data_IF_262797254574
#
_entry.id   IF_262797254574
#
_cell.length_a   1.000
_cell.length_b   1.000
_cell.length_c   1.000
_cell.angle_alpha   90.00
_cell.angle_beta   90.00
_cell.angle_gamma   90.00
#
_symmetry.space_group_name_H-M   'P 1'
#
loop_
_entity.id
_entity.type
_entity.pdbx_description
1 polymer ?
#
# COMPACT_ATOMS: atom_id res chain seq x y z
N UNK A 1 10.79 16.81 -2.25
CA UNK A 1 11.66 16.61 -3.44
C UNK A 1 11.49 15.32 -4.58
N UNK A 2 11.90 14.09 -3.35
CA UNK A 2 12.05 12.97 -3.16
C UNK A 2 10.56 12.61 -4.05
N UNK A 3 9.53 12.83 -3.58
CA UNK A 3 8.24 12.20 -3.95
C UNK A 3 7.31 12.88 -5.29
N UNK A 4 7.87 14.02 -5.82
CA UNK A 4 8.25 14.90 -7.21
C UNK A 4 9.54 13.74 -8.12
N UNK A 5 10.37 13.96 -7.40
CA UNK A 5 10.76 12.98 -8.60
C UNK A 5 10.29 11.95 -8.82
N UNK A 6 10.02 10.62 -7.99
CA UNK A 6 9.28 9.53 -7.90
C UNK A 6 8.57 9.51 -8.90
N UNK A 7 7.03 10.22 -8.54
CA UNK A 7 6.16 10.92 -9.50
C UNK A 7 6.52 11.08 -11.19
N UNK A 8 7.80 11.74 -11.06
CA UNK A 8 7.82 12.18 -12.55
C UNK A 8 8.93 10.67 -13.07
N UNK A 9 9.25 10.11 -12.41
CA UNK A 9 10.07 8.78 -12.96
C UNK A 9 8.76 7.69 -13.21
N UNK A 10 7.59 8.01 -12.71
CA UNK A 10 6.25 6.90 -12.82
C UNK A 10 5.93 7.16 -14.44
N UNK A 11 5.69 8.76 -14.40
CA UNK A 11 5.10 9.29 -15.84
C UNK A 11 6.39 9.17 -16.49
N UNK A 12 7.52 8.77 -16.70
CA UNK A 12 8.64 8.52 -17.77
C UNK A 12 8.46 6.96 -17.94
N UNK A 13 7.62 6.19 -17.09
CA UNK A 13 7.65 4.59 -17.05
C UNK A 13 9.29 4.05 -16.57
N UNK A 14 9.70 4.77 -15.65
CA UNK A 14 11.03 4.42 -15.16
C UNK A 14 10.78 3.67 -13.87
N UNK A 15 9.31 3.67 -13.67
CA UNK A 15 8.91 3.05 -12.41
C UNK A 15 7.31 2.44 -12.75
N UNK A 16 7.19 1.40 -12.96
CA UNK A 16 6.41 0.44 -14.13
C UNK A 16 5.20 -0.38 -12.97
N UNK A 17 4.07 -0.93 -13.27
CA UNK A 17 3.61 -2.20 -12.15
C UNK A 17 2.59 -1.13 -11.13
N UNK A 18 2.72 -0.25 -10.98
CA UNK A 18 2.04 1.25 -10.17
C UNK A 18 1.57 2.42 -10.56
N UNK A 19 0.66 2.73 -10.38
CA UNK A 19 -0.27 4.66 -10.11
C UNK A 19 1.13 5.22 -8.80
N UNK A 20 1.38 6.20 -9.44
CA UNK A 20 2.43 6.73 -8.48
C UNK A 20 2.17 8.12 -8.48
N UNK A 21 1.90 8.68 -7.54
CA UNK A 21 1.73 10.44 -7.32
C UNK A 21 1.99 11.29 -5.85
N UNK A 22 2.63 12.15 -5.79
CA UNK A 22 3.07 12.85 -4.44
C UNK A 22 3.97 14.28 -5.12
N UNK A 23 4.38 15.13 -4.15
CA UNK A 23 3.90 14.93 -2.86
C UNK A 23 2.49 14.83 -2.67
N UNK A 24 1.90 14.39 -1.46
CA UNK A 24 0.60 14.55 -0.76
C UNK A 24 0.51 14.03 0.76
N UNK A 25 0.01 15.42 1.17
CA UNK A 25 -0.28 15.12 2.74
C UNK A 25 -1.39 13.94 2.74
N UNK A 26 -0.87 13.30 4.36
CA UNK A 26 -1.62 11.85 4.54
C UNK A 26 -3.15 11.70 4.38
N UNK A 27 -4.28 13.15 4.91
CA UNK A 27 -5.49 13.44 3.99
C UNK A 27 -5.84 13.11 2.88
N UNK A 28 -4.96 13.96 2.13
CA UNK A 28 -5.32 13.82 0.62
C UNK A 28 -4.73 12.24 -0.28
N UNK A 29 -3.90 11.82 0.62
CA UNK A 29 -3.52 10.09 -0.01
C UNK A 29 -4.41 9.47 0.23
N UNK A 30 -5.20 9.49 0.94
CA UNK A 30 -6.24 8.75 2.18
C UNK A 30 -7.82 8.85 1.82
N UNK A 31 -8.80 10.26 1.48
CA UNK A 31 -9.46 10.36 1.81
C UNK A 31 -10.05 11.49 0.36
N UNK A 32 -11.22 11.09 -0.20
CA UNK A 32 -11.45 11.65 -1.45
C UNK A 32 -12.06 12.92 -0.95
N UNK A 33 -12.92 13.17 0.18
CA UNK A 33 -12.92 14.24 0.28
C UNK A 33 -12.51 15.52 0.85
N UNK A 34 -10.76 15.10 1.62
CA UNK A 34 -10.09 16.05 1.47
C UNK A 34 -9.49 16.52 -0.18
N UNK A 35 -9.34 15.27 -0.75
CA UNK A 35 -8.91 15.76 -2.65
C UNK A 35 -10.16 16.68 -2.77
N UNK A 36 -11.45 16.52 -2.96
CA UNK A 36 -12.33 17.05 -3.49
C UNK A 36 -12.57 18.46 -2.62
N UNK A 37 -12.36 18.42 -1.75
CA UNK A 37 -12.50 20.37 -1.08
C UNK A 37 -11.21 20.58 -1.57
N UNK A 38 -9.92 20.12 -1.86
CA UNK A 38 -8.66 20.61 -2.04
C UNK A 38 -8.43 20.86 -3.79
N UNK A 39 -9.68 20.19 -4.35
CA UNK A 39 -9.59 20.62 -5.89
C UNK A 39 -8.41 19.87 -6.72
N UNK A 40 -7.76 18.83 -6.27
CA UNK A 40 -6.56 18.03 -6.62
C UNK A 40 -6.99 17.25 -7.46
N UNK A 41 -5.88 17.29 -8.73
CA UNK A 41 -6.60 16.14 -9.56
C UNK A 41 -5.28 15.57 -9.62
N UNK A 42 -5.40 14.14 -9.58
CA UNK A 42 -4.77 13.21 -9.38
C UNK A 42 -5.44 11.46 -9.83
N UNK A 43 -5.02 10.31 -9.97
CA UNK A 43 -5.14 9.46 -10.21
C UNK A 43 -5.43 8.24 -9.16
N UNK A 44 -4.36 9.00 -7.95
CA UNK A 44 -4.06 8.34 -6.63
C UNK A 44 -4.78 8.80 -5.14
N UNK A 45 -4.83 10.21 -5.61
CA UNK A 45 -4.95 10.73 -4.28
C UNK A 45 -6.60 10.61 -3.96
N UNK A 46 -6.42 10.84 -2.43
CA UNK A 46 -7.91 9.63 -2.17
C UNK A 46 -8.08 8.25 -2.00
N UNK A 47 -7.18 7.13 -2.77
CA UNK A 47 -7.33 6.40 -2.59
C UNK A 47 -6.09 5.80 -2.96
N UNK A 48 -5.04 5.75 -2.01
CA UNK A 48 -3.97 5.63 -1.99
C UNK A 48 -4.23 3.96 -1.56
N UNK A 49 -3.39 2.80 -2.08
CA UNK A 49 -3.46 1.47 -1.29
C UNK A 49 -1.58 1.38 -0.85
N UNK A 50 -0.56 1.89 -1.44
CA UNK A 50 0.32 2.37 -1.04
C UNK A 50 0.63 3.64 -0.13
N UNK A 51 1.56 3.59 0.87
CA UNK A 51 1.77 4.98 1.09
C UNK A 51 3.51 5.01 1.63
N UNK A 52 4.03 5.45 0.72
CA UNK A 52 5.49 5.91 0.97
C UNK A 52 5.78 7.14 1.83
N UNK A 53 6.73 6.94 2.60
CA UNK A 53 7.19 7.45 3.96
C UNK A 53 8.30 8.61 3.48
N UNK A 54 8.49 9.81 4.09
CA UNK A 54 10.14 9.97 4.11
C UNK A 54 11.27 9.52 4.78
N UNK A 55 10.60 8.51 5.64
CA UNK A 55 11.98 8.18 6.77
C UNK A 55 11.41 7.01 7.68
N UNK A 56 12.25 6.69 8.29
CA UNK A 56 11.97 5.36 8.96
C UNK A 56 11.15 5.74 10.39
N UNK A 57 11.05 6.90 11.18
CA UNK A 57 10.17 7.48 11.81
C UNK A 57 8.99 8.09 11.69
N UNK A 58 8.77 8.77 10.59
CA UNK A 58 7.29 9.13 10.15
C UNK A 58 6.85 7.84 9.91
N UNK A 59 7.19 6.89 8.80
CA UNK A 59 6.91 5.28 8.95
C UNK A 59 6.39 4.91 10.44
N UNK A 60 7.38 4.57 11.13
CA UNK A 60 7.36 3.93 12.54
C UNK A 60 5.86 4.57 12.85
N UNK A 61 5.87 5.70 13.08
CA UNK A 61 5.10 6.75 13.95
C UNK A 61 3.60 6.26 13.22
N UNK A 62 3.47 6.49 11.85
CA UNK A 62 2.10 6.38 11.45
C UNK A 62 1.73 5.03 11.81
N UNK A 63 2.52 4.07 11.15
CA UNK A 63 2.23 2.49 11.35
C UNK A 63 1.74 2.56 13.33
N UNK A 64 2.66 2.91 14.08
CA UNK A 64 1.96 2.68 14.76
C UNK A 64 0.40 3.46 16.13
N UNK A 65 0.20 4.41 15.06
CA UNK A 65 -0.54 5.18 15.51
C UNK A 65 -2.39 4.27 14.48
N UNK A 66 -1.64 3.95 13.31
CA UNK A 66 -3.25 3.28 12.79
C UNK A 66 -3.56 1.92 13.61
N UNK A 67 -2.21 1.00 14.26
CA UNK A 67 -2.58 0.31 14.54
C UNK A 67 -2.88 0.37 16.36
N UNK A 68 -2.62 1.21 17.51
CA UNK A 68 -2.71 1.42 18.52
C UNK A 68 -4.04 2.35 18.40
N UNK A 69 -4.23 2.88 17.84
CA UNK A 69 -5.10 4.46 17.84
C UNK A 69 -6.50 3.98 16.92
N UNK A 70 -5.62 3.26 15.77
CA UNK A 70 -6.83 2.99 14.80
C UNK A 70 -7.38 1.53 14.78
N UNK A 71 -6.75 0.94 15.35
CA UNK A 71 -7.22 -0.53 15.69
C UNK A 71 -6.77 -1.26 14.43
N UNK A 72 -5.90 -1.20 13.41
CA UNK A 72 -5.53 -1.68 12.43
C UNK A 72 -5.01 -2.63 12.80
N UNK A 73 -5.22 -3.89 11.80
CA UNK A 73 -4.39 -5.15 12.01
C UNK A 73 -3.22 -4.88 11.54
N UNK A 74 -1.79 -5.37 11.72
CA UNK A 74 -0.87 -5.24 11.30
C UNK A 74 -0.02 -6.96 10.90
N UNK A 75 0.61 -6.94 9.49
CA UNK A 75 1.29 -7.83 8.93
C UNK A 75 2.69 -7.12 8.40
N UNK A 76 3.82 -7.69 8.97
CA UNK A 76 5.10 -7.11 8.45
C UNK A 76 6.39 -8.10 8.07
N UNK A 77 6.82 -7.66 6.50
CA UNK A 77 7.84 -8.66 6.29
C UNK A 77 8.98 -6.89 5.48
N UNK A 78 9.71 -7.88 5.66
CA UNK A 78 11.27 -6.81 4.60
C UNK A 78 11.22 -7.54 3.34
N UNK A 79 11.33 -6.63 2.39
CA UNK A 79 11.54 -6.52 0.92
C UNK A 79 12.61 -6.18 0.58
N UNK A 80 13.04 -6.98 -0.73
CA UNK A 80 14.25 -6.78 -1.32
C UNK A 80 15.70 -7.69 -0.82
N UNK A 81 15.00 -9.18 -0.08
CA UNK A 81 16.20 -9.71 0.07
C UNK A 81 15.53 -10.86 -0.72
N UNK A 82 17.32 -12.02 -0.51
CA UNK A 82 16.73 -13.10 -0.98
C UNK A 82 15.78 -13.76 -1.07
N UNK A 83 15.57 -13.90 0.06
CA UNK A 83 13.66 -14.61 0.99
C UNK A 83 13.55 -13.75 1.38
N UNK A 84 12.36 -13.76 2.23
CA UNK A 84 11.31 -12.78 2.53
C UNK A 84 11.66 -12.70 4.08
N UNK A 85 11.93 -11.87 5.04
CA UNK A 85 12.20 -11.68 6.29
C UNK A 85 11.20 -11.23 7.00
N UNK A 86 11.08 -11.93 8.30
CA UNK A 86 10.07 -11.46 9.18
C UNK A 86 10.31 -10.89 10.42
N UNK A 87 10.38 -9.70 10.68
CA UNK A 87 10.71 -8.95 12.05
C UNK A 87 10.00 -8.24 12.78
N UNK A 88 9.40 -9.08 14.08
CA UNK A 88 8.33 -8.29 14.97
C UNK A 88 8.78 -7.59 15.86
N UNK A 89 8.35 -7.09 16.34
CA UNK A 89 8.61 -6.45 17.58
C UNK A 89 7.82 -6.96 18.64
N UNK A 90 8.61 -6.48 20.18
CA UNK A 90 8.31 -7.47 20.92
C UNK A 90 6.91 -6.96 21.65
N UNK A 91 6.22 -6.20 21.14
CA UNK A 91 5.13 -5.42 21.79
C UNK A 91 4.02 -5.95 21.02
N UNK A 92 4.07 -7.10 19.58
CA UNK A 92 2.94 -7.25 18.71
C UNK A 92 2.73 -8.54 19.10
N UNK A 93 1.25 -8.29 19.33
CA UNK A 93 0.58 -9.69 19.19
C UNK A 93 0.65 -10.91 18.55
N UNK A 94 0.06 -11.77 18.81
CA UNK A 94 0.37 -13.47 18.24
C UNK A 94 -0.49 -13.09 17.13
N UNK A 95 -1.33 -12.99 16.68
CA UNK A 95 -1.96 -12.56 15.45
C UNK A 95 -1.44 -11.33 14.59
N UNK A 96 -0.68 -10.34 14.63
CA UNK A 96 -0.14 -9.92 13.82
C UNK A 96 1.41 -10.74 13.79
N UNK A 97 2.09 -11.71 14.54
CA UNK A 97 3.50 -12.53 13.62
C UNK A 97 2.81 -13.28 13.37
N UNK A 98 1.69 -14.02 13.60
CA UNK A 98 1.64 -14.85 12.38
C UNK A 98 0.80 -14.76 11.21
N UNK A 99 0.01 -13.50 11.01
CA UNK A 99 0.00 -12.69 9.94
C UNK A 99 1.23 -12.08 9.07
N UNK A 100 2.62 -11.83 9.81
CA UNK A 100 3.55 -11.13 9.01
C UNK A 100 4.35 -13.05 8.77
N UNK A 101 3.91 -13.94 9.47
CA UNK A 101 4.89 -15.33 8.93
C UNK A 101 3.74 -15.83 7.44
N UNK A 102 2.62 -15.79 7.55
CA UNK A 102 1.39 -15.90 6.46
C UNK A 102 2.16 -15.08 5.29
N UNK A 103 2.28 -13.92 5.19
CA UNK A 103 2.78 -12.97 4.43
C UNK A 103 3.76 -12.93 3.50
N UNK A 104 4.81 -13.64 4.91
CA UNK A 104 6.22 -14.08 4.05
C UNK A 104 6.13 -15.40 3.50
N UNK A 105 5.29 -16.11 3.67
CA UNK A 105 4.96 -17.37 2.88
C UNK A 105 4.63 -17.14 1.68
N UNK A 106 3.27 -16.15 1.71
CA UNK A 106 2.79 -16.19 0.42
C UNK A 106 4.09 -15.27 -0.93
N UNK A 107 4.31 -14.34 0.04
CA UNK A 107 5.47 -13.77 -1.14
C UNK A 107 6.69 -15.13 -1.74
N UNK A 108 7.35 -15.61 -0.73
CA UNK A 108 8.45 -16.32 -0.86
C UNK A 108 7.55 -17.50 -1.87
N UNK A 109 6.57 -18.20 -1.87
CA UNK A 109 5.51 -19.34 -2.94
C UNK A 109 5.22 -18.19 -4.18
N UNK A 110 5.28 -17.00 -4.36
CA UNK A 110 4.95 -15.99 -5.34
C UNK A 110 6.15 -15.91 -6.25
N UNK A 111 7.33 -16.13 -5.48
CA UNK A 111 8.28 -15.61 -6.06
C UNK A 111 9.02 -16.42 -7.11
N UNK A 112 8.62 -18.09 -7.03
CA UNK A 112 8.86 -19.21 -7.85
C UNK A 112 10.17 -19.31 -7.36
N UNK A 113 10.20 -19.06 -6.24
CA UNK A 113 11.91 -19.92 -5.37
C UNK A 113 11.75 -21.37 -5.91
N UNK A 114 13.15 -22.32 -6.00
CA UNK A 114 12.70 -23.45 -5.23
C UNK A 114 11.86 -23.95 -3.98
N UNK A 115 11.28 -24.88 -4.18
CA UNK A 115 10.50 -25.48 -3.09
C UNK A 115 9.24 -24.63 -3.06
N UNK A 116 8.71 -23.42 -3.44
CA UNK A 116 7.48 -23.06 -3.68
C UNK A 116 6.40 -24.25 -4.21
N UNK A 117 5.70 -24.87 -3.80
CA UNK A 117 5.35 -25.99 -4.67
C UNK A 117 3.95 -24.99 -5.10
N UNK A 118 3.26 -25.31 -6.03
CA UNK A 118 1.57 -25.44 -6.29
C UNK A 118 0.76 -24.63 -5.32
N UNK A 119 0.90 -24.34 -3.76
CA UNK A 119 -0.24 -23.77 -3.16
C UNK A 119 -0.26 -22.04 -3.94
N UNK A 120 0.61 -21.68 -3.99
CA UNK A 120 0.87 -20.01 -4.08
C UNK A 120 -0.63 -19.99 -6.04
N UNK A 121 -0.69 -20.64 -6.55
CA UNK A 121 -1.55 -20.36 -7.92
C UNK A 121 -2.70 -20.43 -7.13
N UNK A 122 -3.14 -21.05 -6.55
CA UNK A 122 -4.79 -21.50 -5.94
C UNK A 122 -5.21 -19.89 -4.87
N UNK A 123 -3.82 -19.65 -4.05
CA UNK A 123 -4.07 -18.39 -3.21
C UNK A 123 -4.46 -17.36 -3.94
N UNK A 124 -3.30 -17.06 -5.14
CA UNK A 124 -2.99 -15.84 -5.45
C UNK A 124 -4.74 -15.87 -6.54
N UNK A 125 -5.32 -16.69 -7.18
CA UNK A 125 -6.81 -16.74 -6.99
C UNK A 125 -7.72 -16.40 -6.53
N UNK A 126 -7.40 -17.25 -5.40
CA UNK A 126 -8.62 -17.01 -4.36
C UNK A 126 -8.28 -15.49 -3.62
N UNK A 127 -6.97 -14.51 -3.74
CA UNK A 127 -7.30 -13.44 -3.10
C UNK A 127 -7.34 -12.26 -3.90
N UNK A 128 -7.35 -12.58 -5.50
CA UNK A 128 -7.67 -11.74 -6.74
C UNK A 128 -9.67 -12.04 -6.84
N UNK A 129 -9.68 -12.99 -6.33
CA UNK A 129 -11.46 -13.52 -6.43
C UNK A 129 -12.16 -12.68 -4.97
N UNK A 130 -11.33 -12.29 -4.24
CA UNK A 130 -12.08 -11.50 -3.05
C UNK A 130 -12.61 -9.52 -3.83
N UNK A 131 -13.61 -9.57 -4.53
CA UNK A 131 -13.34 -7.94 -4.90
C UNK A 131 -13.94 -7.39 -3.04
N UNK A 132 -12.65 -6.66 -2.96
CA UNK A 132 -13.02 -5.61 -2.58
C UNK A 132 -14.05 -4.17 -2.77
N UNK A 133 -14.39 -4.15 -2.16
CA UNK A 133 -16.15 -3.76 -2.94
C UNK A 133 -15.17 -2.16 -3.43
N UNK A 134 -15.48 -2.05 -4.92
CA UNK A 134 -15.24 -1.05 -5.31
C UNK A 134 -15.74 0.20 -5.56
N UNK A 135 -17.01 0.03 -4.55
CA UNK A 135 -17.74 1.29 -4.28
C UNK A 135 -17.71 2.44 -4.23
N UNK A 136 -16.39 3.23 -3.30
CA UNK A 136 -16.21 4.12 -3.12
C UNK A 136 -15.03 4.87 -3.80
N UNK A 137 -13.85 4.80 -4.44
CA UNK A 137 -12.53 5.00 -4.96
C UNK A 137 -13.02 5.56 -6.53
N UNK A 138 -13.69 5.52 -7.09
CA UNK A 138 -14.10 6.03 -8.46
C UNK A 138 -13.49 7.87 -8.03
N UNK A 139 -12.15 8.39 -9.21
CA UNK A 139 -12.51 9.97 -9.10
C UNK A 139 -13.93 10.53 -9.28
N UNK A 140 -14.46 11.47 -8.86
CA UNK A 140 -15.63 12.13 -8.79
C UNK A 140 -15.14 12.84 -10.56
N UNK A 141 -16.78 12.37 -11.60
CA UNK A 141 -16.30 13.20 -12.46
C UNK A 141 -15.85 14.45 -12.65
N UNK A 142 -14.99 15.17 -13.30
CA UNK A 142 -14.86 16.93 -13.24
C UNK A 142 -15.89 17.19 -13.68
N UNK A 143 -16.53 17.71 -12.99
CA UNK A 143 -18.08 19.00 -13.74
C UNK A 143 -17.08 19.84 -14.09
N UNK A 144 -17.07 20.48 -15.39
CA UNK A 144 -16.85 21.23 -16.21
C UNK A 144 -17.24 22.73 -15.34
N UNK A 145 -16.48 23.30 -14.74
CA UNK A 145 -16.34 24.59 -14.20
C UNK A 145 -17.53 25.54 -15.25
N UNK A 146 -18.43 25.80 -15.87
CA UNK A 146 -19.17 26.81 -16.42
C UNK A 146 -18.15 27.76 -16.26
N UNK A 147 -17.75 28.53 -17.36
CA UNK A 147 -16.91 29.64 -17.60
C UNK A 147 -18.13 30.56 -17.36
#
# INVERSE_FOLDING_TARGET
LDAASLTLMARRGQITGALVDGPLAFDNAVSPRAVAEKGIVSDVAGCADILLVPDLVSGNMLAKALEYLGGAKAAAVALGLAAPVVLTSRADTEETRIASLALASLLWRSSGAPGATGMGKELHRTLRAAPMAEADCHPLPLTKAKK
#
